data_IF_673257355688
#
_entry.id   IF_673257355688
#
_cell.length_a   1.000
_cell.length_b   1.000
_cell.length_c   1.000
_cell.angle_alpha   90.00
_cell.angle_beta   90.00
_cell.angle_gamma   90.00
#
_symmetry.space_group_name_H-M   'P 1'
#
loop_
_entity.id
_entity.type
_entity.pdbx_description
1 polymer ?
#
# COMPACT_ATOMS: atom_id res chain seq x y z
N UNK A 1 -54.55 -32.08 38.33
CA UNK A 1 -53.03 -31.24 38.38
C UNK A 1 -51.77 -31.96 38.04
N UNK A 2 -50.64 -31.71 37.70
CA UNK A 2 -49.13 -32.19 37.18
C UNK A 2 -49.38 -32.26 35.56
N UNK A 3 -48.57 -32.18 34.49
CA UNK A 3 -47.25 -30.83 34.58
C UNK A 3 -46.59 -30.51 33.14
N UNK A 4 -47.36 -29.65 32.49
CA UNK A 4 -46.98 -29.37 30.76
C UNK A 4 -45.04 -29.36 31.13
N UNK A 5 -44.95 -29.98 30.69
CA UNK A 5 -43.20 -29.38 30.26
C UNK A 5 -42.85 -29.55 28.50
N UNK A 6 -42.97 -27.85 28.17
CA UNK A 6 -42.75 -27.72 27.28
C UNK A 6 -40.98 -27.42 26.95
N UNK A 7 -40.20 -28.44 26.16
CA UNK A 7 -38.93 -27.58 26.13
C UNK A 7 -38.84 -27.06 24.98
N UNK A 8 -38.08 -25.50 25.00
CA UNK A 8 -38.07 -24.67 24.44
C UNK A 8 -36.56 -25.16 23.82
N UNK A 9 -36.87 -25.55 22.89
CA UNK A 9 -35.24 -25.66 21.84
C UNK A 9 -34.59 -24.15 21.42
N UNK A 10 -34.12 -23.27 21.92
CA UNK A 10 -33.44 -21.78 21.43
C UNK A 10 -32.51 -22.56 20.44
N UNK A 11 -33.00 -22.33 18.84
CA UNK A 11 -31.75 -22.46 17.99
C UNK A 11 -30.67 -21.46 18.64
N UNK A 12 -28.87 -21.67 18.81
CA UNK A 12 -28.21 -20.64 18.44
C UNK A 12 -27.90 -20.96 17.49
N UNK A 13 -27.94 -19.67 16.68
CA UNK A 13 -27.35 -19.24 15.05
C UNK A 13 -26.31 -19.29 15.26
N UNK A 14 -25.58 -20.09 15.16
CA UNK A 14 -23.90 -20.00 15.31
C UNK A 14 -23.42 -19.32 13.57
N UNK A 15 -23.63 -18.06 13.98
CA UNK A 15 -23.24 -16.85 12.78
C UNK A 15 -21.48 -17.27 12.12
N UNK A 16 -21.58 -18.58 11.00
CA UNK A 16 -20.11 -18.37 9.92
C UNK A 16 -20.10 -16.67 10.15
N UNK A 17 -18.75 -17.03 10.33
CA UNK A 17 -17.98 -15.62 9.11
C UNK A 17 -18.01 -16.10 7.50
N UNK A 18 -18.70 -15.26 6.91
CA UNK A 18 -18.61 -15.56 5.80
C UNK A 18 -17.62 -15.46 5.18
N UNK A 19 -17.09 -16.77 4.53
CA UNK A 19 -15.63 -16.58 4.01
C UNK A 19 -16.02 -16.04 3.03
N UNK A 20 -15.32 -15.06 2.58
CA UNK A 20 -15.22 -14.10 1.68
C UNK A 20 -14.41 -15.21 0.33
N UNK A 21 -15.06 -15.54 -0.81
CA UNK A 21 -14.05 -16.02 -2.03
C UNK A 21 -13.27 -14.62 -2.04
N UNK A 22 -11.62 -15.64 -1.79
CA UNK A 22 -11.14 -14.44 -2.13
C UNK A 22 -10.68 -14.30 -3.29
N UNK A 23 -11.04 -12.84 -3.63
CA UNK A 23 -10.99 -12.92 -5.34
C UNK A 23 -9.58 -13.42 -5.88
N UNK A 24 -10.01 -14.71 -6.45
CA UNK A 24 -9.13 -15.21 -7.21
C UNK A 24 -8.70 -15.57 -8.87
N UNK A 25 -7.86 -14.19 -8.65
CA UNK A 25 -6.45 -13.99 -9.38
C UNK A 25 -5.43 -13.96 -9.08
N UNK A 26 -4.62 -14.81 -9.20
CA UNK A 26 -2.84 -14.74 -8.50
C UNK A 26 -1.98 -13.38 -9.53
N UNK A 27 -1.96 -12.57 -9.19
CA UNK A 27 -1.34 -11.44 -9.67
C UNK A 27 -0.21 -11.97 -10.59
N UNK A 28 0.15 -11.53 -12.00
CA UNK A 28 0.79 -11.40 -12.19
C UNK A 28 2.58 -11.48 -11.84
N UNK A 29 2.84 -10.31 -10.71
CA UNK A 29 3.58 -9.81 -10.09
C UNK A 29 2.88 -9.41 -8.74
N UNK A 30 4.02 -10.15 -7.91
CA UNK A 30 3.35 -10.39 -6.11
C UNK A 30 4.67 -9.11 -5.35
N UNK A 31 4.42 -9.09 -4.13
CA UNK A 31 5.57 -8.56 -3.67
C UNK A 31 7.05 -8.67 -3.70
N UNK A 32 7.05 -10.13 -3.43
CA UNK A 32 8.22 -10.58 -3.53
C UNK A 32 8.92 -10.61 -4.98
N UNK A 33 8.08 -10.34 -5.86
CA UNK A 33 9.05 -10.29 -7.18
C UNK A 33 9.41 -9.10 -7.84
N UNK A 34 9.56 -8.11 -6.95
CA UNK A 34 9.39 -6.54 -7.23
C UNK A 34 11.08 -6.27 -6.57
N UNK A 35 11.88 -6.27 -7.53
CA UNK A 35 13.73 -6.21 -7.30
C UNK A 35 14.30 -4.95 -8.07
N UNK A 36 13.13 -4.44 -9.20
CA UNK A 36 13.81 -3.04 -9.98
C UNK A 36 12.30 -2.40 -10.02
N UNK A 37 12.41 -1.12 -10.70
CA UNK A 37 11.28 -0.25 -10.88
C UNK A 37 9.94 -0.84 -11.96
N UNK A 38 10.04 -1.76 -13.39
CA UNK A 38 10.11 -2.42 -14.10
C UNK A 38 9.09 -3.67 -13.28
N UNK A 39 8.85 -4.20 -12.37
CA UNK A 39 8.63 -5.01 -11.03
C UNK A 39 7.49 -4.32 -10.74
N UNK A 40 8.46 -3.42 -10.00
CA UNK A 40 7.62 -2.30 -9.07
C UNK A 40 6.03 -1.69 -10.02
N UNK A 41 6.03 -1.08 -11.25
CA UNK A 41 5.45 -0.44 -11.70
C UNK A 41 4.21 -1.47 -12.29
N UNK A 42 4.67 -2.60 -12.88
CA UNK A 42 3.65 -4.23 -12.60
C UNK A 42 2.68 -4.54 -11.48
N UNK A 43 3.72 -4.44 -10.38
CA UNK A 43 3.38 -4.41 -9.02
C UNK A 43 2.26 -3.86 -8.61
N UNK A 44 2.27 -2.74 -8.96
CA UNK A 44 1.43 -1.65 -8.26
C UNK A 44 -0.11 -1.24 -9.45
N UNK A 45 0.44 -1.54 -10.83
CA UNK A 45 -0.87 -1.87 -11.47
C UNK A 45 -1.64 -3.28 -11.16
N UNK A 46 -0.92 -4.39 -10.50
CA UNK A 46 -1.46 -5.66 -10.31
C UNK A 46 -2.51 -5.34 -9.17
N UNK A 47 -1.58 -4.47 -7.78
CA UNK A 47 -2.74 -4.17 -6.89
C UNK A 47 -4.28 -3.31 -7.68
N UNK A 48 -3.72 -2.23 -8.18
CA UNK A 48 -5.41 -1.10 -8.31
C UNK A 48 -6.22 -2.29 -9.49
N UNK A 49 -6.14 -3.17 -10.20
CA UNK A 49 -6.90 -4.09 -10.87
C UNK A 49 -7.16 -4.95 -10.21
N UNK A 50 -6.36 -5.81 -8.90
CA UNK A 50 -7.36 -6.26 -7.92
C UNK A 50 -8.58 -5.63 -7.15
N UNK A 51 -8.04 -4.31 -6.34
CA UNK A 51 -8.89 -3.31 -5.94
C UNK A 51 -9.84 -3.11 -7.16
N UNK A 52 -10.18 -2.73 -7.91
CA UNK A 52 -11.01 -2.57 -9.40
C UNK A 52 -12.12 -3.98 -9.22
N UNK A 53 -11.64 -5.00 -9.16
CA UNK A 53 -12.37 -6.45 -8.68
C UNK A 53 -13.50 -6.26 -8.23
N UNK A 54 -13.30 -5.55 -6.74
CA UNK A 54 -14.03 -6.09 -5.44
C UNK A 54 -15.42 -5.62 -5.79
N UNK A 55 -16.15 -6.81 -5.62
CA UNK A 55 -18.08 -6.34 -6.31
C UNK A 55 -18.48 -5.75 -5.16
N UNK A 56 -18.22 -5.52 -3.63
CA UNK A 56 -18.72 -5.10 -2.50
C UNK A 56 -17.78 -4.35 -1.87
N UNK A 57 -18.02 -3.37 -1.05
CA UNK A 57 -17.43 -2.70 0.19
C UNK A 57 -17.04 -3.68 1.41
N UNK A 58 -17.49 -5.07 1.06
CA UNK A 58 -16.94 -5.61 2.46
C UNK A 58 -15.35 -6.76 1.51
N UNK A 59 -15.71 -6.94 0.21
CA UNK A 59 -14.40 -7.05 -0.48
C UNK A 59 -13.44 -6.45 -0.62
N UNK A 60 -13.73 -5.26 -0.80
CA UNK A 60 -12.96 -3.77 -1.12
C UNK A 60 -12.17 -3.99 0.53
N UNK A 61 -12.73 -4.00 1.54
CA UNK A 61 -12.02 -3.73 2.88
C UNK A 61 -11.27 -4.65 3.18
N UNK A 62 -12.10 -6.72 2.52
CA UNK A 62 -11.23 -7.61 2.78
C UNK A 62 -9.76 -7.29 2.29
N UNK A 63 -9.61 -6.69 0.90
CA UNK A 63 -8.14 -6.35 0.02
C UNK A 63 -7.66 -5.89 0.87
N UNK A 64 -7.98 -4.54 1.44
CA UNK A 64 -7.24 -3.39 2.24
C UNK A 64 -6.48 -4.07 3.60
N UNK A 65 -7.04 -5.13 3.95
CA UNK A 65 -6.73 -6.25 5.12
C UNK A 65 -5.49 -6.93 4.31
N UNK A 66 -5.72 -7.39 3.17
CA UNK A 66 -4.90 -8.22 2.88
C UNK A 66 -3.00 -7.45 2.62
N UNK A 67 -3.27 -6.03 1.80
CA UNK A 67 -2.31 -5.47 1.83
C UNK A 67 -1.68 -5.05 2.69
N UNK A 68 -2.01 -5.57 3.79
CA UNK A 68 -1.43 -5.45 5.45
C UNK A 68 -1.11 -6.09 5.91
N UNK A 69 -0.90 -7.83 5.46
CA UNK A 69 -0.64 -9.06 5.72
C UNK A 69 0.59 -9.82 4.75
N UNK A 70 1.40 -9.95 5.58
CA UNK A 70 2.53 -10.74 4.47
C UNK A 70 1.66 -12.17 3.67
N UNK A 71 2.50 -11.87 2.62
CA UNK A 71 1.79 -12.77 1.91
C UNK A 71 2.03 -12.12 0.17
N UNK A 72 1.17 -12.40 -0.46
CA UNK A 72 1.07 -11.57 -2.64
C UNK A 72 1.27 -10.55 -2.18
N UNK A 73 0.88 -8.85 -1.21
CA UNK A 73 0.77 -7.70 -1.89
C UNK A 73 1.67 -7.49 -0.61
N UNK A 74 2.54 -8.21 0.36
CA UNK A 74 3.28 -7.67 0.72
C UNK A 74 4.20 -8.41 1.60
N UNK A 75 5.66 -8.50 1.23
CA UNK A 75 6.84 -8.93 1.81
C UNK A 75 7.68 -8.39 2.11
N UNK A 76 7.93 -8.98 3.66
CA UNK A 76 9.23 -7.66 3.92
C UNK A 76 9.34 -6.01 3.85
N UNK A 77 10.29 -4.94 3.06
CA UNK A 77 10.24 -4.21 2.80
C UNK A 77 9.05 -3.43 1.72
N UNK A 78 9.17 -4.53 0.81
CA UNK A 78 7.87 -4.21 -0.34
C UNK A 78 6.03 -4.53 0.32
N UNK A 79 5.63 -2.74 -0.06
CA UNK A 79 4.08 -2.83 0.58
C UNK A 79 3.77 -1.82 -0.49
N UNK A 80 1.91 -1.77 -0.05
CA UNK A 80 1.16 -0.82 -1.09
C UNK A 80 0.90 -0.04 0.28
N UNK A 81 1.00 1.33 -0.43
CA UNK A 81 0.17 2.58 0.12
C UNK A 81 -0.60 3.31 -0.52
N UNK A 82 -1.83 4.02 -0.05
CA UNK A 82 -2.01 4.69 -0.48
C UNK A 82 -2.65 5.95 0.50
N UNK A 83 -3.26 7.39 -0.54
CA UNK A 83 -3.64 8.32 0.45
C UNK A 83 -4.34 9.29 -0.56
N UNK A 84 -5.03 9.88 0.55
CA UNK A 84 -6.05 10.86 -0.66
C UNK A 84 -5.41 11.98 -1.15
N UNK A 85 -5.13 12.91 -2.03
CA UNK A 85 -5.31 14.11 -2.70
C UNK A 85 -4.79 14.85 -1.82
N UNK A 86 -4.99 15.53 -0.89
CA UNK A 86 -4.63 15.94 0.20
C UNK A 86 -3.50 15.64 1.36
N UNK A 87 -2.80 14.64 1.13
CA UNK A 87 -2.01 13.85 1.55
C UNK A 87 -1.91 13.14 3.27
N UNK A 88 -3.48 12.90 2.97
CA UNK A 88 -4.18 11.72 4.70
C UNK A 88 -3.96 10.59 4.00
N UNK A 89 -2.96 9.93 4.62
CA UNK A 89 -2.48 8.41 4.51
C UNK A 89 -3.67 7.63 4.61
N UNK A 90 -4.17 6.47 3.75
CA UNK A 90 -5.31 5.82 4.12
C UNK A 90 -5.03 4.22 4.48
N UNK A 91 -3.83 3.43 3.97
CA UNK A 91 -3.36 2.31 3.58
C UNK A 91 -1.64 2.82 3.65
N UNK A 92 -0.98 1.56 4.88
CA UNK A 92 0.26 1.52 4.78
C UNK A 92 0.97 0.11 5.53
N UNK A 93 0.67 -0.64 4.17
CA UNK A 93 0.84 -1.75 4.25
C UNK A 93 1.79 -2.44 5.44
N UNK A 94 2.93 -1.43 5.58
CA UNK A 94 4.01 -1.96 6.73
C UNK A 94 3.86 -1.28 7.81
N UNK A 95 3.18 -0.17 8.03
CA UNK A 95 2.96 0.71 8.92
C UNK A 95 1.76 1.65 9.34
N UNK A 96 0.39 0.73 9.75
CA UNK A 96 -0.70 0.79 9.36
C UNK A 96 -1.02 1.88 10.78
N UNK A 97 0.12 2.65 11.76
CA UNK A 97 0.07 3.58 12.43
C UNK A 97 -0.01 5.14 12.01
N UNK A 98 -0.02 5.13 10.86
CA UNK A 98 0.10 6.09 10.10
C UNK A 98 -0.85 6.78 9.22
N UNK A 99 -1.88 5.70 9.09
CA UNK A 99 -3.28 5.99 8.71
C UNK A 99 -3.80 6.81 9.42
N UNK A 100 -4.35 7.53 8.64
CA UNK A 100 -5.46 9.06 9.27
C UNK A 100 -4.46 10.18 9.52
N UNK A 101 -3.26 10.54 9.26
CA UNK A 101 -2.07 11.03 9.42
C UNK A 101 -2.05 11.63 8.19
N UNK A 102 -1.92 13.09 8.41
CA UNK A 102 -1.76 13.97 7.29
C UNK A 102 -0.08 14.06 7.15
N UNK A 103 0.20 13.89 6.19
CA UNK A 103 1.68 13.86 5.84
C UNK A 103 1.97 14.56 4.78
N UNK A 104 1.31 15.49 4.07
CA UNK A 104 1.34 16.56 2.97
C UNK A 104 2.84 17.26 2.62
N UNK A 105 3.02 17.65 4.05
CA UNK A 105 4.11 19.17 4.53
C UNK A 105 5.58 17.95 5.22
N UNK A 106 5.32 16.66 5.07
CA UNK A 106 6.49 15.85 5.68
C UNK A 106 7.40 15.68 4.82
N UNK A 107 8.81 16.03 5.28
CA UNK A 107 9.94 16.20 4.57
C UNK A 107 10.78 15.37 5.02
N UNK A 108 11.55 15.06 4.38
CA UNK A 108 12.89 13.98 4.56
C UNK A 108 14.05 14.65 4.58
N UNK A 109 15.32 13.98 5.13
CA UNK A 109 16.31 14.77 5.57
C UNK A 109 17.20 15.25 3.95
N UNK A 110 16.76 15.15 3.01
CA UNK A 110 17.12 15.77 1.89
C UNK A 110 16.31 17.26 1.15
N UNK A 111 15.17 17.06 2.13
CA UNK A 111 14.40 18.26 2.00
C UNK A 111 13.32 18.03 0.73
N UNK A 112 12.97 16.66 0.33
CA UNK A 112 11.89 15.83 -0.67
C UNK A 112 10.81 15.77 0.33
N UNK A 113 9.76 16.77 -0.25
CA UNK A 113 7.99 16.36 0.03
C UNK A 113 7.90 15.40 -0.19
N UNK A 114 7.97 13.96 -0.26
CA UNK A 114 7.47 12.93 -0.83
C UNK A 114 6.07 12.68 -0.95
N UNK A 115 5.17 12.87 -0.09
CA UNK A 115 3.62 13.12 -0.82
C UNK A 115 3.13 14.02 -1.85
N UNK A 116 3.99 14.84 -1.74
CA UNK A 116 3.74 15.98 -3.08
C UNK A 116 4.04 15.85 -4.05
N UNK A 117 5.08 15.26 -4.31
CA UNK A 117 5.97 14.76 -5.52
C UNK A 117 5.40 13.44 -6.06
N UNK A 118 4.74 12.06 -4.86
CA UNK A 118 3.79 11.46 -5.26
C UNK A 118 2.40 11.54 -5.84
N UNK A 119 1.49 12.54 -5.02
CA UNK A 119 0.37 12.98 -6.16
C UNK A 119 0.77 13.69 -6.73
N UNK A 120 2.24 14.51 -7.05
CA UNK A 120 2.04 14.94 -8.87
C UNK A 120 2.28 14.16 -10.02
N UNK A 121 3.28 12.96 -9.38
CA UNK A 121 3.47 12.01 -10.11
C UNK A 121 2.48 11.03 -10.77
N UNK A 122 1.26 10.74 -9.81
CA UNK A 122 -0.02 10.06 -9.72
C UNK A 122 -0.86 11.18 -11.05
N UNK A 123 -0.99 12.87 -10.29
CA UNK A 123 -1.87 13.24 -11.64
C UNK A 123 -1.93 13.52 -13.12
N UNK A 124 0.27 12.47 -13.20
CA UNK A 124 0.29 12.86 -14.80
C UNK A 124 -0.07 11.50 -15.20
N UNK A 125 -0.69 10.18 -14.37
CA UNK A 125 -0.22 9.26 -14.88
C UNK A 125 -0.19 8.17 -14.34
N UNK A 126 0.93 7.98 -13.70
CA UNK A 126 1.85 7.79 -13.01
C UNK A 126 3.16 7.98 -13.13
N UNK A 127 4.07 7.68 -12.13
CA UNK A 127 5.56 8.54 -11.99
C UNK A 127 6.17 7.36 -10.92
N UNK A 128 7.61 7.83 -11.31
CA UNK A 128 8.75 7.23 -9.80
C UNK A 128 9.44 8.41 -9.08
N UNK A 129 8.72 8.37 -8.19
CA UNK A 129 9.44 8.91 -7.15
C UNK A 129 10.76 8.71 -5.86
N UNK A 130 11.70 9.35 -5.64
CA UNK A 130 13.13 8.90 -4.87
C UNK A 130 13.10 9.77 -3.83
N UNK A 131 13.31 8.58 -2.42
CA UNK A 131 13.27 9.96 -0.78
C UNK A 131 13.77 8.66 -0.06
N UNK A 132 13.71 10.08 0.83
CA UNK A 132 14.06 8.69 2.05
C UNK A 132 13.15 8.27 3.22
N UNK A 133 12.52 6.88 3.69
CA UNK A 133 11.94 6.36 4.36
C UNK A 133 12.35 5.10 5.36
N UNK A 134 11.63 5.37 6.38
CA UNK A 134 11.96 3.77 7.28
C UNK A 134 12.18 2.59 6.75
N UNK A 135 12.84 1.82 6.71
CA UNK A 135 13.11 0.36 6.30
C UNK A 135 12.06 0.04 7.27
N UNK A 136 11.31 -0.96 7.04
CA UNK A 136 10.56 -1.62 8.49
C UNK A 136 11.73 -2.73 8.74
N UNK A 137 12.14 -3.22 7.74
CA UNK A 137 12.98 -4.38 7.98
C UNK A 137 14.44 -4.15 9.10
N UNK A 138 14.68 -2.61 9.30
CA UNK A 138 15.67 -2.47 10.31
C UNK A 138 15.28 -1.18 11.34
N UNK A 139 15.82 -2.09 12.46
CA UNK A 139 15.03 -1.54 13.84
C UNK A 139 16.15 -0.07 13.63
N UNK A 140 14.82 0.66 14.42
CA UNK A 140 15.39 2.40 14.49
C UNK A 140 15.74 3.19 13.21
N UNK A 141 15.47 2.35 12.13
CA UNK A 141 16.05 3.27 10.55
C UNK A 141 15.07 4.64 10.94
N UNK A 142 15.63 5.37 10.29
CA UNK A 142 15.26 6.66 10.49
C UNK A 142 14.87 7.37 8.52
N UNK A 143 15.49 6.29 7.95
CA UNK A 143 15.32 6.95 6.34
C UNK A 143 16.14 6.39 5.91
N UNK A 144 16.14 5.44 5.06
CA UNK A 144 16.53 4.32 4.16
C UNK A 144 16.30 4.74 2.80
N UNK A 145 17.06 5.41 1.55
CA UNK A 145 16.91 5.30 0.23
C UNK A 145 15.71 4.56 -0.19
N UNK A 146 14.68 5.24 -0.74
CA UNK A 146 13.31 4.07 -1.29
C UNK A 146 13.26 4.75 -2.53
N UNK A 147 12.95 3.90 -3.57
CA UNK A 147 12.37 4.20 -4.94
C UNK A 147 10.68 3.62 -4.92
N UNK A 148 9.88 4.72 -5.17
CA UNK A 148 8.30 4.34 -5.30
C UNK A 148 7.50 4.76 -6.44
N UNK A 149 6.76 4.06 -7.22
CA UNK A 149 5.78 4.01 -8.44
C UNK A 149 4.35 4.45 -7.36
N UNK A 150 3.79 5.72 -8.03
CA UNK A 150 2.43 5.84 -7.83
C UNK A 150 1.82 6.05 -8.89
N UNK A 151 0.37 5.58 -8.85
CA UNK A 151 -0.77 6.12 -10.17
C UNK A 151 -1.89 6.82 -9.12
N UNK A 152 -3.10 7.19 -10.05
CA UNK A 152 -4.33 7.98 -9.42
C UNK A 152 -5.17 6.49 -9.76
N UNK A 153 -5.62 7.04 -8.41
CA UNK A 153 -6.92 5.71 -8.08
C UNK A 153 -7.82 6.21 -7.46
N UNK A 154 -9.35 5.99 -8.03
CA UNK A 154 -10.63 6.44 -7.85
C UNK A 154 -11.57 4.98 -7.22
N UNK A 155 -11.95 5.10 -6.30
CA UNK A 155 -13.00 3.86 -5.20
C UNK A 155 -13.83 5.02 -4.96
N UNK A 156 -15.15 4.38 -4.88
CA UNK A 156 -16.19 5.04 -3.44
C UNK A 156 -16.67 6.31 -3.82
N UNK A 157 -16.72 6.59 -5.42
CA UNK A 157 -16.75 7.92 -5.33
C UNK A 157 -15.44 9.13 -4.82
N UNK A 158 -14.25 8.23 -4.69
CA UNK A 158 -13.28 9.66 -4.17
C UNK A 158 -12.02 9.12 -4.73
N UNK A 159 -11.12 10.34 -4.62
CA UNK A 159 -10.10 10.02 -5.49
C UNK A 159 -8.98 9.24 -4.29
N UNK A 160 -8.00 8.81 -4.82
CA UNK A 160 -6.70 8.30 -4.07
C UNK A 160 -5.56 8.79 -5.00
N UNK A 161 -4.05 8.83 -4.80
CA UNK A 161 -2.79 7.85 -5.27
C UNK A 161 -2.51 6.69 -4.50
N UNK A 162 -2.40 5.57 -5.29
CA UNK A 162 -2.18 4.47 -4.81
C UNK A 162 -0.46 3.83 -5.35
N UNK A 163 0.29 3.55 -4.42
CA UNK A 163 1.66 3.27 -4.63
C UNK A 163 2.22 2.41 -4.00
N UNK A 164 3.52 1.39 -4.31
CA UNK A 164 4.35 0.93 -3.23
C UNK A 164 5.65 1.10 -3.85
N UNK A 165 6.71 0.78 -3.33
CA UNK A 165 8.13 0.83 -2.96
C UNK A 165 9.41 -0.52 -2.76
N UNK A 166 10.36 0.17 -3.48
CA UNK A 166 10.92 -0.98 -2.33
C UNK A 166 12.22 0.01 -2.69
N UNK A 167 12.93 -0.21 -1.38
CA UNK A 167 14.81 -0.07 -1.62
C UNK A 167 15.63 -0.69 -2.14
N UNK A 168 16.35 -0.10 -2.57
CA UNK A 168 17.58 -0.84 -3.41
C UNK A 168 18.77 -1.42 -2.56
N UNK A 169 18.90 -2.38 -3.07
CA UNK A 169 20.86 -2.69 -2.62
C UNK A 169 21.64 -1.49 -2.66
N UNK A 170 22.30 -0.78 -1.40
CA UNK A 170 23.44 -0.03 -1.84
C UNK A 170 24.51 -0.54 -2.05
N UNK A 171 24.49 -0.72 -3.79
CA UNK A 171 26.06 -1.04 -4.46
C UNK A 171 27.02 -0.27 -3.07
N UNK A 172 27.75 -1.08 -2.46
CA UNK A 172 28.85 -1.06 -2.45
C UNK A 172 30.09 -0.23 -3.40
N UNK A 173 29.49 0.11 -4.79
CA UNK A 173 30.15 1.14 -5.59
C UNK A 173 30.41 2.87 -5.29
N UNK A 174 31.44 3.13 -5.22
CA UNK A 174 31.57 4.53 -4.63
C UNK A 174 30.38 5.66 -4.79
N UNK A 175 30.51 6.31 -3.62
CA UNK A 175 29.90 7.48 -3.35
C UNK A 175 30.61 8.69 -4.11
N UNK A 176 30.15 8.63 -5.27
CA UNK A 176 29.98 9.46 -6.55
C UNK A 176 28.89 10.04 -6.99
N UNK A 177 28.20 11.29 -6.56
CA UNK A 177 27.20 11.87 -6.93
C UNK A 177 26.07 11.82 -7.63
N UNK A 178 25.26 10.93 -6.80
CA UNK A 178 23.87 10.66 -6.61
C UNK A 178 23.45 11.83 -6.12
N UNK A 179 23.21 13.25 -6.58
CA UNK A 179 22.51 14.57 -6.46
C UNK A 179 20.83 13.68 -6.12
N UNK A 180 20.60 13.49 -5.03
CA UNK A 180 18.99 12.63 -4.33
C UNK A 180 18.45 14.15 -4.45
N UNK A 181 17.84 15.14 -5.05
CA UNK A 181 17.75 16.50 -5.08
C UNK A 181 17.81 17.06 -6.13
N UNK A 182 18.36 16.74 -7.33
CA UNK A 182 18.05 17.62 -8.72
C UNK A 182 17.41 16.49 -10.01
N UNK A 183 16.40 15.70 -9.07
CA UNK A 183 16.19 15.42 -10.58
C UNK A 183 14.56 16.27 -10.68
N UNK A 184 14.80 17.22 -9.94
CA UNK A 184 13.78 18.00 -10.50
C UNK A 184 14.27 19.02 -11.98
N UNK A 185 15.16 19.01 -12.62
CA UNK A 185 15.74 19.62 -13.91
C UNK A 185 16.11 18.60 -15.03
N UNK A 186 14.95 17.08 -15.08
CA UNK A 186 15.21 16.46 -16.33
C UNK A 186 13.51 15.89 -16.47
N UNK A 187 12.91 17.04 -17.42
CA UNK A 187 12.18 17.25 -18.56
C UNK A 187 12.63 16.22 -19.62
#
# INVERSE_FOLDING_TARGET
>A
MKHLTAVLIVALTILLPAAYPAIAQDPEVTAGDVVDRETLKAFVHAAKAYLDNAASLAEYLAILQEFRTEGVWKQGSVYLFAGTPDGVLILHGANPDLEGQNIYDLEDANGVKMTQELIAAAAEGGGFVEYLWPHPEIEGDTGSPKVSYAIPYSALGQDFVLGAGFYPATASTSIEDRSWGQLKSRQ
#
